data_IF_330997315939
#
_entry.id   IF_330997315939
#
_cell.length_a   1.000
_cell.length_b   1.000
_cell.length_c   1.000
_cell.angle_alpha   90.00
_cell.angle_beta   90.00
_cell.angle_gamma   90.00
#
_symmetry.space_group_name_H-M   'P 1'
#
loop_
_entity.id
_entity.type
_entity.pdbx_description
1 polymer ?
#
# COMPACT_ATOMS: atom_id res chain seq x y z
N UNK A 1 -2.23 -13.55 58.94
CA UNK A 1 -2.06 -12.52 59.11
C UNK A 1 -0.70 -11.58 58.12
N UNK A 2 -0.85 -11.30 57.64
CA UNK A 2 -0.59 -10.01 56.79
C UNK A 2 1.26 -10.54 56.23
N UNK A 3 1.75 -11.28 54.85
CA UNK A 3 1.94 -9.51 53.99
C UNK A 3 3.52 -10.02 54.27
N UNK A 4 4.57 -9.73 53.21
CA UNK A 4 4.66 -9.14 52.12
C UNK A 4 6.12 -9.33 51.07
N UNK A 5 6.61 -10.09 50.04
CA UNK A 5 6.73 -9.49 49.01
C UNK A 5 8.83 -9.89 49.25
N UNK A 6 9.28 -10.11 48.27
CA UNK A 6 10.63 -10.02 48.10
C UNK A 6 11.06 -10.75 46.28
N UNK A 7 11.32 -9.38 45.62
CA UNK A 7 11.75 -9.54 44.38
C UNK A 7 12.39 -10.47 43.49
N UNK A 8 12.27 -10.54 41.90
CA UNK A 8 12.92 -10.79 40.46
C UNK A 8 14.54 -11.54 40.96
N UNK A 9 14.67 -12.26 40.17
CA UNK A 9 14.45 -12.47 38.78
C UNK A 9 15.23 -13.62 38.46
N UNK A 10 14.92 -13.75 36.84
CA UNK A 10 15.60 -14.55 35.88
C UNK A 10 16.46 -15.88 36.01
N UNK A 11 16.00 -17.16 35.54
CA UNK A 11 16.00 -18.11 35.07
C UNK A 11 14.99 -19.23 35.07
N UNK A 12 14.61 -19.57 33.63
CA UNK A 12 13.86 -20.51 33.32
C UNK A 12 13.72 -21.00 31.45
N UNK A 13 15.17 -21.18 30.81
CA UNK A 13 15.17 -22.78 31.32
C UNK A 13 13.98 -23.45 30.16
N UNK A 14 13.72 -23.08 29.03
CA UNK A 14 12.75 -24.08 28.91
C UNK A 14 12.91 -25.23 29.07
N UNK A 15 11.29 -25.92 29.97
CA UNK A 15 11.73 -27.45 30.06
C UNK A 15 11.01 -28.33 29.23
N UNK A 16 11.94 -29.52 29.03
CA UNK A 16 11.12 -30.26 27.86
C UNK A 16 9.68 -30.77 28.31
N UNK A 17 8.62 -30.70 27.64
CA UNK A 17 7.79 -31.58 28.28
C UNK A 17 7.17 -32.20 27.14
N UNK A 18 6.92 -33.48 26.99
CA UNK A 18 6.51 -34.59 26.19
C UNK A 18 5.25 -34.89 27.22
N UNK A 19 4.48 -34.66 26.88
CA UNK A 19 2.57 -35.30 26.87
C UNK A 19 1.33 -35.01 25.49
N UNK A 20 1.14 -35.59 25.23
CA UNK A 20 0.14 -35.85 24.53
C UNK A 20 -0.98 -34.94 24.80
N UNK A 21 -2.35 -34.71 24.00
CA UNK A 21 -3.59 -33.84 24.14
C UNK A 21 -3.36 -32.25 23.05
N UNK A 22 -4.01 -32.23 22.72
CA UNK A 22 -3.44 -31.32 21.48
C UNK A 22 -4.10 -30.07 21.76
N UNK A 23 -3.50 -29.14 22.13
CA UNK A 23 -3.97 -27.86 22.36
C UNK A 23 -2.79 -26.94 21.38
N UNK A 24 -3.12 -27.23 20.49
CA UNK A 24 -2.57 -26.59 19.20
C UNK A 24 -2.39 -24.96 19.88
N UNK A 25 -0.98 -24.63 19.71
CA UNK A 25 -0.40 -23.36 19.69
C UNK A 25 -0.33 -22.46 18.15
N UNK A 26 -0.88 -23.37 17.25
CA UNK A 26 -1.32 -22.92 15.93
C UNK A 26 -2.21 -21.93 15.96
N UNK A 27 -3.06 -22.30 16.95
CA UNK A 27 -4.58 -21.14 17.31
C UNK A 27 -3.80 -20.27 17.48
N UNK A 28 -2.90 -19.80 18.07
CA UNK A 28 -2.90 -18.42 18.48
C UNK A 28 -2.19 -17.48 17.63
N UNK A 29 -1.89 -17.78 16.45
CA UNK A 29 -1.39 -17.35 15.19
C UNK A 29 -2.94 -17.36 13.97
N UNK A 30 -3.70 -17.54 14.78
CA UNK A 30 -4.33 -17.12 13.55
C UNK A 30 -4.96 -15.22 13.11
N UNK A 31 -4.08 -14.83 13.07
CA UNK A 31 -4.16 -13.60 12.19
C UNK A 31 -4.95 -14.11 11.24
N UNK A 32 -6.05 -12.81 10.99
CA UNK A 32 -7.01 -13.19 10.02
C UNK A 32 -6.04 -13.42 8.77
N UNK A 33 -6.68 -13.97 7.90
CA UNK A 33 -6.00 -14.42 6.82
C UNK A 33 -5.57 -12.53 6.32
N UNK A 34 -4.61 -12.14 5.76
CA UNK A 34 -4.66 -11.13 4.85
C UNK A 34 -5.09 -11.63 3.41
N UNK A 35 -6.06 -11.46 3.00
CA UNK A 35 -6.59 -11.55 1.53
C UNK A 35 -5.45 -11.04 1.27
N UNK A 36 -4.77 -11.73 0.25
CA UNK A 36 -3.77 -10.86 -0.87
C UNK A 36 -4.00 -9.75 -1.50
N UNK A 37 -3.93 -8.98 -0.71
CA UNK A 37 -4.83 -7.89 -1.03
C UNK A 37 -3.76 -6.93 -1.57
N UNK A 38 -4.58 -6.30 -2.53
CA UNK A 38 -4.14 -5.51 -3.70
C UNK A 38 -3.23 -4.67 -3.21
N UNK A 39 -1.81 -5.38 -3.34
CA UNK A 39 -0.56 -4.40 -2.30
C UNK A 39 -0.10 -2.76 -3.26
N UNK A 40 -0.75 -3.02 -4.82
CA UNK A 40 -0.67 -1.58 -5.66
C UNK A 40 -1.72 -0.71 -4.86
N UNK A 41 -3.01 -0.85 -4.61
CA UNK A 41 -3.90 -0.29 -4.58
C UNK A 41 -4.07 0.12 -2.93
N UNK A 42 -3.33 -0.25 -2.29
CA UNK A 42 -2.58 0.30 -0.88
C UNK A 42 -1.54 0.70 -0.66
N UNK A 43 -0.62 0.55 -1.59
CA UNK A 43 0.55 1.48 -1.90
C UNK A 43 0.35 2.87 -2.57
N UNK A 44 -0.89 2.66 -3.15
CA UNK A 44 -0.97 4.36 -3.44
C UNK A 44 -1.87 4.97 -2.78
N UNK A 45 -2.79 3.59 -1.98
CA UNK A 45 -3.79 4.72 -0.68
C UNK A 45 -2.56 5.57 0.04
N UNK A 46 -1.13 5.03 0.34
CA UNK A 46 -0.07 5.23 1.35
C UNK A 46 0.47 6.62 0.95
N UNK A 47 0.24 6.68 -0.33
CA UNK A 47 1.43 7.51 -1.50
C UNK A 47 0.88 8.96 -1.39
N UNK A 48 -0.92 8.56 -1.20
CA UNK A 48 -1.80 9.59 -1.86
C UNK A 48 -1.66 10.94 -1.90
N UNK A 49 -1.10 11.34 -0.39
CA UNK A 49 -0.74 12.59 -0.06
C UNK A 49 0.38 13.02 -0.51
N UNK A 50 1.43 12.19 -0.63
CA UNK A 50 2.74 12.97 -1.17
C UNK A 50 2.40 13.05 -2.72
N UNK A 51 1.85 11.81 -3.25
CA UNK A 51 1.86 11.88 -4.67
C UNK A 51 1.05 13.40 -5.05
N UNK A 52 0.03 13.47 -4.03
CA UNK A 52 -0.88 15.26 -4.89
C UNK A 52 0.21 16.11 -4.44
N UNK A 53 0.75 16.19 -3.57
CA UNK A 53 1.98 17.39 -3.44
C UNK A 53 3.09 17.47 -4.36
N UNK A 54 3.33 16.45 -4.80
CA UNK A 54 4.75 16.38 -5.80
C UNK A 54 4.12 16.26 -7.09
N UNK A 55 3.21 15.75 -7.60
CA UNK A 55 3.46 15.27 -9.06
C UNK A 55 2.80 16.29 -9.48
N UNK A 56 3.46 16.60 -10.84
CA UNK A 56 3.21 18.38 -11.49
C UNK A 56 2.45 17.85 -12.39
N UNK A 57 1.98 19.04 -12.96
CA UNK A 57 0.49 19.11 -14.13
C UNK A 57 0.70 18.54 -15.09
N UNK A 58 1.98 18.92 -15.52
CA UNK A 58 2.49 17.46 -17.20
C UNK A 58 2.40 15.95 -16.53
N UNK A 59 3.24 15.62 -15.27
CA UNK A 59 3.39 14.15 -15.24
C UNK A 59 1.89 13.58 -15.00
N UNK A 60 1.28 14.65 -14.07
CA UNK A 60 -0.61 13.97 -14.12
C UNK A 60 -1.56 14.09 -15.10
N UNK A 61 -1.23 14.60 -16.31
CA UNK A 61 -1.61 14.46 -17.58
C UNK A 61 -0.71 13.61 -18.49
N UNK A 62 0.16 13.46 -18.43
CA UNK A 62 0.68 12.20 -19.17
C UNK A 62 0.26 10.90 -18.40
N UNK A 63 0.05 10.66 -16.82
CA UNK A 63 -0.62 9.36 -16.52
C UNK A 63 -1.85 9.24 -16.95
N UNK A 64 -2.62 10.62 -17.20
CA UNK A 64 -3.89 10.39 -17.78
C UNK A 64 -4.15 9.80 -18.80
N UNK A 65 -3.06 10.07 -19.80
CA UNK A 65 -3.73 9.63 -21.29
C UNK A 65 -3.17 8.24 -20.93
N UNK A 66 -1.70 7.77 -20.23
CA UNK A 66 -1.44 6.90 -20.59
C UNK A 66 -2.57 5.65 -19.97
N UNK A 67 -3.13 6.05 -19.22
CA UNK A 67 -3.91 5.20 -18.36
C UNK A 67 -5.13 4.76 -18.78
N UNK A 68 -5.87 5.85 -19.77
CA UNK A 68 -6.81 6.14 -20.86
C UNK A 68 -6.51 5.07 -22.06
N UNK A 69 -5.02 4.74 -22.52
CA UNK A 69 -4.76 4.24 -23.97
C UNK A 69 -4.71 2.56 -23.28
N UNK A 70 -4.35 2.77 -22.10
CA UNK A 70 -4.17 0.86 -21.16
C UNK A 70 -5.54 0.54 -20.91
N UNK A 71 -6.73 1.29 -21.42
CA UNK A 71 -7.72 1.24 -20.97
C UNK A 71 -8.40 1.01 -19.81
N UNK A 72 -7.22 1.18 -19.11
CA UNK A 72 -7.64 1.69 -16.90
C UNK A 72 -8.89 2.54 -16.97
N UNK A 73 -8.44 3.51 -17.47
CA UNK A 73 -9.38 5.29 -17.43
C UNK A 73 -10.11 4.85 -18.88
N UNK A 74 -11.41 5.47 -18.98
CA UNK A 74 -12.33 6.29 -19.88
C UNK A 74 -12.04 7.69 -20.14
N UNK A 75 -12.47 7.83 -21.08
CA UNK A 75 -11.94 9.24 -21.90
C UNK A 75 -12.76 10.62 -20.98
N UNK A 76 -14.20 9.90 -20.27
CA UNK A 76 -15.04 10.75 -19.52
C UNK A 76 -14.69 10.68 -18.28
N UNK A 77 -14.22 9.67 -17.88
CA UNK A 77 -13.29 9.54 -16.00
C UNK A 77 -12.24 10.96 -16.66
N UNK A 78 -11.21 10.43 -17.41
CA UNK A 78 -10.22 11.64 -17.51
C UNK A 78 -10.89 12.92 -17.66
N UNK A 79 -11.82 13.40 -18.31
CA UNK A 79 -12.38 14.85 -18.64
C UNK A 79 -12.84 15.11 -17.42
N UNK A 80 -13.48 14.06 -16.48
CA UNK A 80 -14.51 14.72 -15.03
C UNK A 80 -13.52 14.92 -14.32
N UNK A 81 -12.00 14.17 -14.16
CA UNK A 81 -10.82 14.45 -13.16
C UNK A 81 -10.59 15.70 -13.81
N UNK A 82 -10.22 16.41 -14.90
CA UNK A 82 -9.81 17.78 -15.20
C UNK A 82 -10.81 18.40 -15.47
N UNK A 83 -12.00 18.35 -15.29
CA UNK A 83 -12.74 19.57 -15.72
C UNK A 83 -13.54 19.77 -14.37
N UNK A 84 -13.69 18.53 -13.39
CA UNK A 84 -14.64 19.65 -12.12
C UNK A 84 -13.24 19.85 -11.31
N UNK A 85 -12.34 19.96 -11.72
CA UNK A 85 -11.04 20.52 -10.05
C UNK A 85 -10.38 21.80 -10.51
N UNK A 86 -10.79 22.81 -10.28
CA UNK A 86 -9.85 24.00 -10.76
C UNK A 86 -8.20 23.71 -10.58
N UNK A 87 -8.04 23.16 -9.10
CA UNK A 87 -6.81 23.12 -8.20
C UNK A 87 -5.63 21.53 -8.86
N UNK A 88 -4.61 21.92 -9.32
CA UNK A 88 -4.03 20.67 -9.59
C UNK A 88 -3.60 19.41 -8.53
N UNK A 89 -3.61 19.86 -7.32
CA UNK A 89 -3.69 18.91 -6.29
C UNK A 89 -5.46 18.16 -6.43
N UNK A 90 -6.54 18.85 -6.13
CA UNK A 90 -7.67 18.41 -6.61
C UNK A 90 -7.98 17.28 -7.31
N UNK A 91 -7.54 18.02 -8.89
CA UNK A 91 -7.16 16.76 -10.25
C UNK A 91 -6.63 15.85 -9.57
N UNK A 92 -5.25 15.76 -9.17
CA UNK A 92 -4.35 15.06 -8.48
C UNK A 92 -5.11 13.73 -7.52
N UNK A 93 -5.59 13.82 -6.49
CA UNK A 93 -6.49 13.31 -5.62
C UNK A 93 -7.78 12.39 -6.32
N UNK A 94 -8.38 13.07 -6.87
CA UNK A 94 -9.83 12.45 -7.74
C UNK A 94 -9.02 11.28 -8.84
N UNK A 95 -7.57 11.78 -9.55
CA UNK A 95 -6.98 10.57 -10.49
C UNK A 95 -6.91 9.79 -9.00
N UNK A 96 -5.78 9.90 -8.46
CA UNK A 96 -5.47 8.71 -7.75
C UNK A 96 -6.60 7.71 -6.99
N UNK A 97 -7.58 8.59 -6.58
CA UNK A 97 -8.91 7.67 -6.19
C UNK A 97 -9.30 7.39 -7.14
N UNK A 98 -9.79 7.52 -8.31
CA UNK A 98 -10.43 6.93 -8.79
C UNK A 98 -9.05 5.22 -10.21
N UNK A 99 -8.32 5.34 -10.14
CA UNK A 99 -7.46 4.40 -9.85
C UNK A 99 -7.37 3.08 -8.81
N UNK A 100 -7.28 4.05 -7.78
CA UNK A 100 -7.25 2.60 -6.69
C UNK A 100 -9.09 1.86 -6.53
N UNK A 101 -10.09 3.30 -7.22
CA UNK A 101 -11.36 2.06 -7.40
C UNK A 101 -11.30 1.18 -8.31
N UNK A 102 -10.77 1.22 -9.28
CA UNK A 102 -10.97 0.24 -10.51
C UNK A 102 -9.77 -0.89 -9.82
N UNK A 103 -9.17 -0.63 -8.49
CA UNK A 103 -8.37 -2.01 -7.96
C UNK A 103 -7.03 -2.58 -8.00
N UNK A 104 -6.45 -3.35 -8.04
CA UNK A 104 -4.92 -3.27 -7.71
C UNK A 104 -4.65 -3.42 -9.18
N UNK A 105 -4.84 -4.08 -10.06
CA UNK A 105 -4.28 -4.35 -11.44
C UNK A 105 -4.35 -3.26 -12.24
N UNK A 106 -5.42 -1.75 -12.04
CA UNK A 106 -5.20 -0.42 -12.34
C UNK A 106 -4.27 0.29 -11.76
N UNK A 107 -3.74 0.02 -10.36
CA UNK A 107 -3.12 0.58 -9.34
C UNK A 107 -1.67 -0.08 -9.66
N UNK A 108 -1.23 -1.30 -10.02
CA UNK A 108 -0.44 -1.53 -10.74
C UNK A 108 0.19 -1.04 -11.70
N UNK A 109 -0.58 -0.77 -12.92
CA UNK A 109 -0.36 -0.16 -14.42
C UNK A 109 0.04 1.38 -14.07
N UNK A 110 -0.59 2.23 -12.72
CA UNK A 110 -0.54 3.71 -12.84
C UNK A 110 1.22 3.57 -12.26
N UNK A 111 1.43 2.27 -11.27
CA UNK A 111 2.97 2.59 -10.69
C UNK A 111 4.01 2.41 -11.48
N UNK A 112 3.74 1.81 -12.78
CA UNK A 112 4.52 1.10 -13.89
C UNK A 112 4.83 2.76 -14.57
N UNK A 113 3.68 3.30 -15.28
CA UNK A 113 3.84 4.11 -15.87
C UNK A 113 4.35 5.23 -15.35
N UNK A 114 4.01 5.51 -13.95
CA UNK A 114 4.60 6.59 -12.84
C UNK A 114 6.35 6.50 -12.96
N UNK A 115 6.91 5.09 -12.92
CA UNK A 115 8.13 5.05 -12.87
C UNK A 115 8.85 5.00 -14.47
N UNK A 116 8.33 4.78 -15.11
CA UNK A 116 8.34 5.11 -16.78
C UNK A 116 8.77 6.26 -17.38
N UNK A 117 7.75 7.12 -16.64
CA UNK A 117 7.40 8.94 -17.16
C UNK A 117 8.23 9.42 -15.96
N UNK A 118 8.67 9.39 -15.04
CA UNK A 118 8.64 10.06 -13.75
C UNK A 118 9.99 9.10 -12.78
N UNK A 119 10.97 9.05 -12.70
CA UNK A 119 11.56 7.92 -12.25
C UNK A 119 12.12 8.41 -10.54
N UNK A 120 11.96 9.89 -10.84
CA UNK A 120 12.50 10.60 -9.94
C UNK A 120 11.14 10.50 -8.86
N UNK A 121 10.10 11.24 -9.21
CA UNK A 121 8.86 11.19 -8.90
C UNK A 121 8.13 9.38 -7.93
N UNK A 122 8.73 8.71 -8.22
CA UNK A 122 8.44 7.11 -8.14
C UNK A 122 9.31 6.76 -7.45
N UNK A 123 10.61 7.75 -7.24
CA UNK A 123 11.60 6.90 -6.25
C UNK A 123 11.22 7.46 -4.69
N UNK A 124 10.75 8.95 -5.00
CA UNK A 124 10.62 10.05 -3.92
C UNK A 124 8.87 9.57 -2.94
N UNK A 125 8.46 8.52 -3.64
CA UNK A 125 6.93 7.98 -3.29
C UNK A 125 7.62 6.85 -2.51
N UNK A 126 8.72 6.27 -3.06
CA UNK A 126 9.19 5.00 -2.46
C UNK A 126 7.94 3.62 -2.96
N UNK A 127 7.49 3.53 -3.83
CA UNK A 127 6.91 2.70 -4.42
C UNK A 127 8.14 1.14 -5.28
N UNK A 128 9.16 1.55 -4.03
CA UNK A 128 10.11 -0.04 -4.67
C UNK A 128 9.30 -1.33 -4.50
N UNK A 129 8.85 -1.83 -5.34
CA UNK A 129 8.65 -3.36 -5.47
C UNK A 129 10.03 -3.67 -4.18
N UNK A 130 10.32 -3.64 -2.91
CA UNK A 130 11.36 -4.42 -2.05
C UNK A 130 10.83 -6.32 -2.72
N UNK A 131 11.24 -6.85 -3.77
CA UNK A 131 11.78 -7.91 -3.85
C UNK A 131 12.71 -8.45 -3.51
N UNK A 132 13.65 -7.47 -2.84
CA UNK A 132 15.85 -7.14 -2.46
C UNK A 132 15.21 -8.13 -0.68
N UNK A 133 14.27 -8.81 -0.49
CA UNK A 133 14.80 -9.81 0.05
C UNK A 133 14.57 -11.28 0.14
N UNK A 134 15.65 -12.10 -0.74
CA UNK A 134 16.50 -13.05 -0.57
C UNK A 134 17.86 -13.04 -0.83
N UNK A 135 18.53 -13.07 0.15
CA UNK A 135 20.12 -13.57 0.81
C UNK A 135 19.93 -14.53 -0.38
#
# INVERSE_FOLDING_TARGET
MRERRGRRRRDSRWPPVRVSGELNFRNMMKEPPIKAASLAEEELARVRSAFVWRVSTEILKQLLEALVSDGVLNELEKESILEKNPVRADKARCFIDTVRKKGDKASRIMIRYLQTIDLSLFSQLRLYSDSSAQQ
#
